data_IF_848648919220
#
_entry.id   IF_848648919220
#
_cell.length_a   1.000
_cell.length_b   1.000
_cell.length_c   1.000
_cell.angle_alpha   90.00
_cell.angle_beta   90.00
_cell.angle_gamma   90.00
#
_symmetry.space_group_name_H-M   'P 1'
#
loop_
_entity.id
_entity.type
_entity.pdbx_description
1 polymer ?
#
# COMPACT_ATOMS: atom_id res chain seq x y z
N UNK A 1 -13.61 -23.94 18.96
CA UNK A 1 -13.56 -22.80 18.14
C UNK A 1 -15.43 -23.39 17.60
N UNK A 2 -16.44 -22.77 17.76
CA UNK A 2 -18.00 -23.34 17.42
C UNK A 2 -18.12 -22.67 16.19
N UNK A 3 -18.89 -23.47 15.39
CA UNK A 3 -19.09 -23.48 13.85
C UNK A 3 -20.08 -22.29 14.03
N UNK A 4 -20.86 -21.70 14.78
CA UNK A 4 -21.44 -20.50 14.61
C UNK A 4 -21.19 -18.87 14.11
N UNK A 5 -19.49 -18.93 14.95
CA UNK A 5 -18.69 -17.58 14.60
C UNK A 5 -18.26 -17.60 13.64
N UNK A 6 -17.71 -18.81 12.95
CA UNK A 6 -16.60 -18.75 11.63
C UNK A 6 -18.15 -18.79 10.74
N UNK A 7 -19.44 -18.91 10.52
CA UNK A 7 -20.08 -18.72 9.76
C UNK A 7 -20.55 -16.96 9.96
N UNK A 8 -20.02 -16.51 10.88
CA UNK A 8 -20.02 -14.61 10.69
C UNK A 8 -19.40 -14.00 9.92
N UNK A 9 -18.37 -14.26 9.93
CA UNK A 9 -16.69 -13.60 9.19
C UNK A 9 -17.29 -14.03 7.59
N UNK A 10 -17.48 -15.42 7.52
CA UNK A 10 -17.86 -15.37 5.76
C UNK A 10 -18.86 -14.59 5.30
N UNK A 11 -19.90 -14.78 6.41
CA UNK A 11 -21.50 -14.35 5.58
C UNK A 11 -21.16 -12.98 5.35
N UNK A 12 -20.05 -11.87 6.05
CA UNK A 12 -19.88 -10.77 6.60
C UNK A 12 -19.03 -10.28 4.88
N UNK A 13 -18.13 -10.77 4.98
CA UNK A 13 -16.95 -10.42 3.57
C UNK A 13 -17.96 -11.61 2.23
N UNK A 14 -19.07 -11.92 1.83
CA UNK A 14 -19.71 -12.44 1.04
C UNK A 14 -20.92 -11.36 0.84
N UNK A 15 -21.63 -10.47 1.89
CA UNK A 15 -22.58 -9.27 1.69
C UNK A 15 -21.62 -8.35 1.75
N UNK A 16 -20.62 -7.83 2.35
CA UNK A 16 -19.74 -6.80 1.91
C UNK A 16 -19.33 -6.50 0.77
N UNK A 17 -18.66 -7.92 0.04
CA UNK A 17 -18.57 -8.17 -1.10
C UNK A 17 -19.33 -7.62 -2.01
N UNK A 18 -21.16 -8.54 -2.30
CA UNK A 18 -21.53 -8.30 -2.92
C UNK A 18 -21.92 -6.55 -2.83
N UNK A 19 -22.07 -6.37 -1.81
CA UNK A 19 -22.51 -4.77 -1.57
C UNK A 19 -21.32 -3.61 -2.75
N UNK A 20 -20.22 -4.09 -2.30
CA UNK A 20 -19.62 -3.88 -3.00
C UNK A 20 -19.40 -3.40 -5.04
N UNK A 21 -19.57 -4.67 -5.27
CA UNK A 21 -20.05 -5.33 -6.58
C UNK A 21 -20.67 -4.49 -7.29
N UNK A 22 -21.78 -4.17 -6.00
CA UNK A 22 -23.04 -3.43 -7.15
C UNK A 22 -22.65 -1.81 -6.85
N UNK A 23 -22.51 -1.70 -5.80
CA UNK A 23 -21.67 0.32 -5.82
C UNK A 23 -20.73 0.54 -6.63
N UNK A 24 -19.80 -0.58 -7.31
CA UNK A 24 -18.89 -0.02 -8.21
C UNK A 24 -19.67 -0.37 -9.69
N UNK A 25 -20.47 -1.16 -10.01
CA UNK A 25 -21.67 -1.35 -11.24
C UNK A 25 -22.51 -0.17 -11.64
N UNK A 26 -22.89 0.38 -10.19
CA UNK A 26 -23.83 1.61 -10.29
C UNK A 26 -22.77 3.73 -10.44
N UNK A 27 -21.46 3.28 -10.31
CA UNK A 27 -20.24 4.29 -9.96
C UNK A 27 -20.10 4.50 -11.66
N UNK A 28 -20.51 5.60 -12.15
CA UNK A 28 -19.97 6.50 -13.15
C UNK A 28 -19.00 5.50 -14.28
N UNK A 29 -18.52 6.02 -15.72
CA UNK A 29 -17.66 6.14 -16.03
C UNK A 29 -16.54 7.59 -16.67
N UNK A 30 -17.95 8.60 -16.45
CA UNK A 30 -17.93 9.86 -16.36
C UNK A 30 -16.80 10.38 -15.39
N UNK A 31 -15.87 11.98 -15.74
CA UNK A 31 -15.14 12.36 -14.71
C UNK A 31 -15.73 13.14 -13.37
N UNK A 32 -17.25 12.93 -13.01
CA UNK A 32 -18.10 13.88 -12.26
C UNK A 32 -16.73 14.27 -10.90
N UNK A 33 -15.79 13.64 -10.65
CA UNK A 33 -15.38 13.75 -9.50
C UNK A 33 -14.04 14.38 -9.42
N UNK A 34 -13.44 14.62 -10.89
CA UNK A 34 -12.20 15.48 -10.84
C UNK A 34 -11.90 16.34 -9.97
N UNK A 35 -10.78 17.23 -9.48
CA UNK A 35 -10.43 17.56 -8.77
C UNK A 35 -10.27 19.54 -9.50
N UNK A 36 -10.56 20.38 -8.49
CA UNK A 36 -10.50 21.96 -9.51
C UNK A 36 -9.28 22.35 -10.87
N UNK A 37 -9.49 22.28 -11.63
CA UNK A 37 -8.15 22.65 -12.44
C UNK A 37 -7.23 23.62 -11.76
N UNK A 38 -5.74 22.94 -12.30
CA UNK A 38 -4.72 23.91 -11.89
C UNK A 38 -3.97 25.27 -13.14
N UNK A 39 -3.71 26.61 -12.94
CA UNK A 39 -3.73 27.45 -13.77
C UNK A 39 -1.92 26.61 -13.84
N UNK A 40 -1.70 27.13 -15.74
CA UNK A 40 -0.44 26.77 -16.17
C UNK A 40 0.56 27.52 -15.19
N UNK A 41 0.43 29.15 -14.90
CA UNK A 41 1.13 29.92 -14.20
C UNK A 41 1.45 28.87 -12.58
N UNK A 42 0.55 28.54 -11.50
CA UNK A 42 0.30 28.17 -10.74
C UNK A 42 1.40 26.72 -10.68
N UNK A 43 0.79 25.80 -12.03
CA UNK A 43 2.16 24.73 -12.57
C UNK A 43 3.85 24.99 -12.25
N UNK A 44 3.89 26.26 -13.00
CA UNK A 44 4.95 26.96 -13.25
C UNK A 44 6.01 27.41 -12.10
N UNK A 45 4.75 27.78 -10.90
CA UNK A 45 4.99 28.49 -9.82
C UNK A 45 5.89 26.92 -8.90
N UNK A 46 4.67 25.40 -9.01
CA UNK A 46 4.99 25.01 -8.37
C UNK A 46 6.32 23.74 -8.42
N UNK A 47 6.43 23.92 -9.75
CA UNK A 47 7.63 23.06 -10.51
C UNK A 47 9.07 23.91 -9.94
N UNK A 48 8.98 25.18 -9.89
CA UNK A 48 10.22 26.14 -9.84
C UNK A 48 10.53 25.92 -7.98
N UNK A 49 9.15 25.91 -7.48
CA UNK A 49 9.73 25.44 -6.09
C UNK A 49 9.81 24.39 -5.52
N UNK A 50 10.04 23.04 -6.44
CA UNK A 50 9.90 21.99 -5.93
C UNK A 50 11.32 21.70 -7.24
N UNK A 51 11.84 22.22 -7.80
CA UNK A 51 13.25 22.20 -8.25
C UNK A 51 13.84 22.75 -7.18
N UNK A 52 13.50 23.93 -6.86
CA UNK A 52 14.54 24.90 -5.82
C UNK A 52 14.85 23.76 -4.64
N UNK A 53 13.85 23.48 -3.97
CA UNK A 53 14.22 22.13 -3.10
C UNK A 53 15.17 20.97 -3.42
N UNK A 54 15.00 20.58 -4.49
CA UNK A 54 15.45 19.09 -4.88
C UNK A 54 16.90 19.40 -5.44
N UNK A 55 17.37 20.51 -5.86
CA UNK A 55 18.84 21.17 -5.91
C UNK A 55 19.45 21.56 -5.04
N UNK A 56 18.69 21.88 -3.57
CA UNK A 56 19.56 22.35 -2.69
C UNK A 56 19.67 20.87 -1.72
N UNK A 57 18.85 19.74 -1.73
CA UNK A 57 19.17 18.70 -1.31
C UNK A 57 19.89 17.91 -2.06
N UNK A 58 20.19 17.80 -3.48
CA UNK A 58 20.99 17.63 -4.20
C UNK A 58 22.62 18.09 -3.71
N UNK A 59 22.91 19.16 -3.81
CA UNK A 59 23.82 20.02 -3.38
C UNK A 59 24.43 19.89 -2.18
N UNK A 60 23.78 19.51 -1.48
CA UNK A 60 24.49 19.31 0.15
C UNK A 60 24.50 17.53 0.14
N UNK A 61 23.82 16.72 -0.54
CA UNK A 61 24.67 15.16 -0.56
C UNK A 61 25.58 15.06 -1.57
N UNK A 62 25.96 15.95 -2.77
CA UNK A 62 27.18 16.07 -3.23
C UNK A 62 28.42 16.58 -2.15
N UNK A 63 28.12 17.58 -1.30
CA UNK A 63 28.69 17.87 -0.47
C UNK A 63 29.16 16.99 1.02
N UNK A 64 28.23 16.52 0.84
CA UNK A 64 28.49 14.91 2.44
C UNK A 64 29.56 14.23 1.96
N UNK A 65 29.33 13.74 0.87
CA UNK A 65 30.63 13.21 0.20
C UNK A 65 32.11 13.05 0.40
N UNK A 66 31.78 14.58 0.10
CA UNK A 66 33.60 15.49 -0.08
C UNK A 66 33.79 15.63 1.07
N UNK A 67 32.84 16.19 2.32
CA UNK A 67 33.69 16.35 3.78
C UNK A 67 32.65 15.99 4.94
N UNK A 68 33.35 16.03 5.87
CA UNK A 68 32.59 15.77 7.21
C UNK A 68 31.56 16.43 7.68
N UNK A 69 30.38 15.70 7.65
CA UNK A 69 29.00 15.94 7.16
C UNK A 69 28.00 15.99 8.62
N UNK A 70 27.74 17.19 9.30
CA UNK A 70 26.90 17.11 9.45
C UNK A 70 25.27 17.02 9.47
N UNK A 71 24.70 15.81 9.25
CA UNK A 71 23.61 14.70 9.05
C UNK A 71 22.42 14.76 9.94
N UNK A 72 22.62 15.82 11.30
CA UNK A 72 21.30 16.08 11.68
C UNK A 72 21.16 17.65 11.15
N UNK A 73 22.17 18.33 10.87
CA UNK A 73 21.56 19.73 10.53
C UNK A 73 21.15 19.84 8.97
N UNK A 74 21.57 18.67 8.14
CA UNK A 74 21.21 18.77 7.25
C UNK A 74 19.64 17.80 6.73
N UNK A 75 19.17 16.31 7.87
CA UNK A 75 17.81 16.23 7.96
C UNK A 75 16.94 17.01 8.50
N UNK A 76 17.57 18.02 9.75
CA UNK A 76 16.21 19.09 9.81
C UNK A 76 16.11 20.09 9.09
N UNK A 77 16.77 20.50 8.09
CA UNK A 77 16.79 21.66 7.38
C UNK A 77 16.15 20.67 5.86
N UNK A 78 16.17 20.02 5.69
CA UNK A 78 15.46 18.90 4.40
C UNK A 78 14.11 18.68 4.71
N UNK A 79 14.37 18.26 6.14
CA UNK A 79 12.72 18.26 6.73
C UNK A 79 11.93 19.53 6.19
N UNK A 80 11.90 20.46 7.35
CA UNK A 80 11.89 21.73 6.77
C UNK A 80 11.65 22.22 5.58
N UNK A 81 12.51 22.09 4.51
CA UNK A 81 12.02 22.63 3.25
C UNK A 81 11.09 21.91 2.69
N UNK A 82 11.27 20.40 2.54
CA UNK A 82 10.10 19.50 2.40
C UNK A 82 8.49 19.72 2.86
N UNK A 83 8.88 19.79 4.21
CA UNK A 83 7.21 20.63 4.94
C UNK A 83 7.19 21.67 4.14
N UNK A 84 7.49 22.57 4.37
CA UNK A 84 7.32 23.96 3.19
C UNK A 84 6.83 24.07 2.07
N UNK A 85 7.12 23.03 1.22
CA UNK A 85 6.86 22.84 -0.29
C UNK A 85 5.59 21.78 -0.46
N UNK A 86 5.73 21.14 0.80
CA UNK A 86 4.47 20.04 0.66
C UNK A 86 3.02 21.03 0.96
N UNK A 87 2.89 22.46 2.28
CA UNK A 87 2.26 22.80 3.00
C UNK A 87 1.92 24.25 1.30
N UNK A 88 2.75 24.77 1.09
CA UNK A 88 2.32 25.73 -0.36
C UNK A 88 1.65 25.11 -1.80
N UNK A 89 2.50 23.70 -2.03
CA UNK A 89 1.74 23.10 -3.24
C UNK A 89 0.86 22.33 -2.76
N UNK A 90 0.38 21.64 -1.72
CA UNK A 90 -1.00 20.93 -1.92
C UNK A 90 -1.92 21.74 -0.69
N UNK A 91 -1.45 22.75 -0.49
CA UNK A 91 -2.16 23.24 0.24
C UNK A 91 -2.36 22.40 1.99
N UNK A 92 -1.64 22.00 2.38
CA UNK A 92 -1.22 21.31 3.88
C UNK A 92 -1.20 22.21 4.72
N UNK A 93 -1.67 22.27 5.82
CA UNK A 93 -1.42 23.14 7.59
C UNK A 93 0.03 22.40 7.81
N UNK A 94 0.16 23.16 9.01
CA UNK A 94 1.08 22.55 10.13
C UNK A 94 1.20 20.98 10.78
N UNK A 95 -0.57 21.35 11.24
CA UNK A 95 -0.93 19.71 11.74
C UNK A 95 -0.62 18.78 11.23
N UNK A 96 -1.01 18.91 9.69
CA UNK A 96 -0.77 17.99 8.44
C UNK A 96 0.32 17.27 7.96
N UNK A 97 1.57 18.26 7.52
CA UNK A 97 2.69 17.86 7.76
C UNK A 97 3.66 17.53 8.67
N UNK A 98 3.27 17.28 9.96
CA UNK A 98 4.18 16.98 10.76
C UNK A 98 3.19 15.65 11.43
N UNK A 99 2.21 15.60 11.21
CA UNK A 99 1.27 14.19 11.49
C UNK A 99 1.92 13.26 11.44
N UNK A 100 2.57 12.46 10.31
CA UNK A 100 3.65 11.35 10.66
C UNK A 100 4.17 11.33 11.62
N UNK A 101 5.15 12.17 11.42
CA UNK A 101 6.57 12.51 12.55
C UNK A 101 5.22 12.54 14.37
N UNK A 102 4.79 12.95 14.10
CA UNK A 102 3.90 12.94 15.54
C UNK A 102 3.27 12.21 15.69
N UNK A 103 2.66 11.02 15.29
CA UNK A 103 1.89 9.66 15.24
C UNK A 103 2.99 8.67 15.79
N UNK A 104 4.39 8.98 15.19
CA UNK A 104 5.56 7.74 15.35
C UNK A 104 5.25 6.97 14.07
N UNK A 105 5.16 7.46 12.81
CA UNK A 105 5.27 6.65 11.96
C UNK A 105 6.52 6.20 11.65
N UNK A 106 7.42 7.11 11.34
CA UNK A 106 8.82 7.02 11.40
C UNK A 106 9.58 5.82 11.90
N UNK A 107 9.46 6.20 13.30
CA UNK A 107 10.24 5.00 13.83
C UNK A 107 9.49 3.49 14.21
N UNK A 108 7.74 3.51 13.37
CA UNK A 108 7.40 1.77 13.16
C UNK A 108 7.66 1.97 11.70
N UNK A 109 8.38 2.68 11.04
CA UNK A 109 9.04 1.98 9.94
C UNK A 109 10.27 1.62 9.94
N UNK A 110 11.49 2.49 10.84
CA UNK A 110 12.79 2.26 10.96
C UNK A 110 12.56 0.75 12.03
N UNK A 111 11.80 0.49 13.00
CA UNK A 111 11.70 -0.58 14.02
C UNK A 111 11.47 -1.71 13.29
N UNK A 112 10.08 -1.79 11.97
CA UNK A 112 10.08 -3.08 11.04
C UNK A 112 11.39 -3.14 9.99
N UNK A 113 11.88 -2.29 9.91
CA UNK A 113 13.19 -2.67 9.06
C UNK A 113 14.29 -3.74 9.64
N UNK A 114 14.65 -2.93 11.02
CA UNK A 114 15.17 -3.75 12.10
C UNK A 114 15.22 -5.28 12.36
N UNK A 115 14.10 -4.86 13.05
CA UNK A 115 12.83 -6.44 13.00
C UNK A 115 13.13 -6.89 11.82
N UNK A 116 13.02 -6.82 10.62
CA UNK A 116 13.09 -8.01 9.74
C UNK A 116 14.28 -8.19 9.14
N UNK A 117 15.27 -7.26 9.14
CA UNK A 117 17.00 -8.04 9.13
C UNK A 117 17.17 -8.45 9.99
N UNK A 118 16.49 -8.19 11.44
CA UNK A 118 17.07 -9.39 12.63
C UNK A 118 16.41 -11.03 12.40
N UNK A 119 15.08 -10.89 12.04
CA UNK A 119 14.42 -12.13 11.57
C UNK A 119 15.61 -12.55 10.45
N UNK A 120 15.13 -11.89 8.98
CA UNK A 120 16.15 -12.45 7.93
C UNK A 120 17.49 -11.86 7.49
N UNK A 121 18.53 -11.93 7.83
CA UNK A 121 19.71 -10.92 7.12
C UNK A 121 19.87 -10.68 5.98
N UNK A 122 19.46 -11.85 5.19
CA UNK A 122 19.75 -11.79 3.63
C UNK A 122 18.76 -11.28 3.04
N UNK A 123 17.45 -10.90 3.64
CA UNK A 123 16.14 -10.23 3.24
C UNK A 123 16.70 -8.97 2.20
N UNK A 124 16.10 -8.97 1.21
CA UNK A 124 16.33 -7.59 0.44
C UNK A 124 15.63 -6.52 0.69
N UNK A 125 16.31 -5.46 0.32
CA UNK A 125 15.54 -4.27 0.88
C UNK A 125 14.01 -4.07 -0.19
N UNK A 126 13.81 -4.88 -1.25
CA UNK A 126 12.71 -4.91 -1.98
C UNK A 126 11.46 -5.62 -1.49
N UNK A 127 12.43 -6.43 -0.58
CA UNK A 127 11.22 -7.44 -0.18
C UNK A 127 10.58 -6.74 1.32
N UNK A 128 11.68 -6.26 2.24
CA UNK A 128 10.87 -5.56 3.20
C UNK A 128 10.59 -4.23 3.02
N UNK A 129 10.91 -3.47 1.75
CA UNK A 129 9.86 -2.72 1.18
C UNK A 129 8.65 -3.01 1.32
N UNK A 130 8.12 -4.32 0.26
CA UNK A 130 7.14 -4.61 -0.14
C UNK A 130 6.13 -4.94 1.18
N UNK A 131 6.33 -5.55 2.17
CA UNK A 131 5.92 -5.99 3.30
C UNK A 131 6.17 -4.68 4.09
N UNK A 132 6.46 -3.64 3.82
CA UNK A 132 6.52 -2.54 4.95
C UNK A 132 4.82 -1.54 4.66
N UNK A 133 4.28 -1.68 3.22
CA UNK A 133 2.83 -1.40 2.80
C UNK A 133 2.19 -1.77 3.97
N UNK A 134 2.03 -3.24 4.17
CA UNK A 134 0.86 -3.74 5.51
C UNK A 134 0.92 -2.90 6.99
N UNK A 135 2.53 -2.30 7.09
CA UNK A 135 3.15 -1.99 8.16
C UNK A 135 2.24 -0.30 8.19
N UNK A 136 2.71 0.14 6.84
CA UNK A 136 1.71 1.34 6.79
C UNK A 136 0.41 1.05 6.97
N UNK A 137 -0.30 0.71 6.36
CA UNK A 137 -2.25 0.45 6.36
C UNK A 137 -2.31 -0.19 7.89
N UNK A 138 -1.56 -0.82 8.14
CA UNK A 138 -2.00 -1.09 9.77
C UNK A 138 -1.64 0.10 10.98
N UNK A 139 -0.64 1.01 10.78
CA UNK A 139 -0.40 2.28 11.33
C UNK A 139 -1.38 3.05 11.17
N UNK A 140 -1.75 3.04 9.81
CA UNK A 140 -3.16 3.74 9.43
C UNK A 140 -3.95 3.37 10.22
N UNK A 141 -4.69 1.86 10.15
CA UNK A 141 -5.69 1.94 11.00
C UNK A 141 -5.50 1.79 12.58
N UNK A 142 -4.35 1.88 12.98
CA UNK A 142 -4.08 1.83 14.44
C UNK A 142 -4.32 3.43 15.18
N UNK A 143 -4.24 4.23 14.02
CA UNK A 143 -4.44 5.65 14.06
C UNK A 143 -6.33 6.11 14.15
N UNK A 144 -6.63 5.47 13.16
CA UNK A 144 -8.17 5.93 12.98
C UNK A 144 -9.13 5.11 14.35
N UNK A 145 -8.29 4.00 14.49
CA UNK A 145 -9.18 3.37 15.84
C UNK A 145 -8.44 3.92 17.46
N UNK A 146 -7.67 4.74 17.49
CA UNK A 146 -7.26 5.34 18.50
C UNK A 146 -6.58 4.70 19.21
N UNK A 147 -5.42 3.97 18.43
CA UNK A 147 -4.26 3.13 19.17
C UNK A 147 -3.08 4.11 18.68
N UNK A 148 -1.88 3.85 20.14
CA UNK A 148 -0.20 4.07 19.24
C UNK A 148 -0.25 3.39 18.29
N UNK A 149 0.58 4.05 17.38
CA UNK A 149 1.66 3.69 16.40
C UNK A 149 2.74 2.90 17.04
N UNK A 150 2.85 1.58 16.62
CA UNK A 150 3.81 0.92 16.98
C UNK A 150 3.86 -0.80 15.59
N UNK A 151 5.16 -1.51 15.94
CA UNK A 151 5.42 -2.73 15.33
C UNK A 151 5.01 -3.70 16.12
N UNK A 152 3.59 -4.20 16.51
CA UNK A 152 3.68 -5.10 16.95
C UNK A 152 3.84 -6.25 16.79
N UNK A 153 3.75 -7.26 17.39
CA UNK A 153 4.23 -8.88 17.28
C UNK A 153 3.82 -9.49 15.87
N UNK A 154 2.25 -8.99 15.98
CA UNK A 154 1.58 -9.49 15.02
C UNK A 154 1.55 -8.68 13.71
N UNK A 155 1.36 -7.74 13.63
CA UNK A 155 1.72 -6.45 12.68
C UNK A 155 3.31 -7.04 11.87
N UNK A 156 4.41 -7.09 12.75
CA UNK A 156 5.71 -8.00 12.00
C UNK A 156 5.07 -8.99 11.03
N UNK A 157 4.92 -10.12 12.25
CA UNK A 157 4.37 -11.27 11.31
C UNK A 157 3.54 -11.52 10.17
N UNK A 158 2.51 -10.42 9.86
CA UNK A 158 1.80 -10.71 9.18
C UNK A 158 2.13 -10.01 7.88
N UNK A 159 3.00 -9.23 7.92
CA UNK A 159 4.19 -8.21 7.13
C UNK A 159 4.94 -8.83 6.59
N UNK A 160 5.68 -9.85 7.64
CA UNK A 160 6.32 -10.84 6.92
C UNK A 160 5.85 -11.80 6.41
N UNK A 161 4.34 -12.35 6.53
CA UNK A 161 4.64 -13.49 5.61
C UNK A 161 4.61 -13.36 4.49
N UNK A 162 4.14 -12.11 4.11
CA UNK A 162 4.35 -11.98 2.35
C UNK A 162 5.60 -12.14 1.73
N UNK A 163 6.70 -12.19 2.21
CA UNK A 163 8.10 -12.26 1.48
C UNK A 163 8.38 -13.53 1.63
N UNK A 164 8.00 -14.46 2.87
CA UNK A 164 8.10 -15.44 3.14
C UNK A 164 6.80 -16.70 2.24
N UNK A 165 5.89 -16.17 2.09
CA UNK A 165 5.21 -17.10 1.27
C UNK A 165 5.24 -16.77 -0.09
N UNK A 166 4.99 -15.25 -1.07
CA UNK A 166 5.30 -15.08 -1.84
C UNK A 166 6.44 -15.55 -2.54
N UNK A 167 7.58 -15.72 -2.05
CA UNK A 167 8.72 -16.15 -2.37
C UNK A 167 8.98 -17.42 -2.52
N UNK A 168 8.03 -18.39 -2.00
CA UNK A 168 7.96 -19.45 -2.29
C UNK A 168 6.95 -19.69 -3.18
N UNK A 169 5.69 -19.50 -3.46
CA UNK A 169 4.91 -19.58 -4.19
C UNK A 169 4.48 -19.19 -5.77
N UNK A 170 6.00 -17.87 -5.73
CA UNK A 170 6.23 -17.46 -6.79
C UNK A 170 7.25 -18.10 -7.65
N UNK A 171 7.87 -18.91 -7.28
CA UNK A 171 9.50 -19.65 -7.67
C UNK A 171 8.64 -20.29 -8.35
N UNK A 172 9.42 -20.27 -10.14
CA UNK A 172 8.89 -21.39 -11.17
C UNK A 172 9.67 -22.60 -11.31
N UNK A 173 10.68 -22.95 -9.95
CA UNK A 173 11.04 -24.05 -10.10
C UNK A 173 10.36 -24.93 -9.34
N UNK A 174 9.51 -24.69 -8.52
CA UNK A 174 8.83 -25.20 -7.53
C UNK A 174 7.66 -25.35 -8.68
N UNK A 175 7.10 -27.20 -8.19
CA UNK A 175 6.42 -27.55 -8.79
C UNK A 175 4.28 -27.06 -8.18
N UNK A 176 3.96 -27.15 -9.06
CA UNK A 176 2.36 -26.61 -8.69
C UNK A 176 1.52 -27.95 -7.22
N UNK A 177 2.05 -28.68 -7.09
CA UNK A 177 1.68 -29.96 -5.76
C UNK A 177 2.45 -29.80 -4.65
N UNK A 178 3.75 -29.08 -4.76
CA UNK A 178 4.41 -28.62 -3.92
C UNK A 178 3.82 -27.01 -3.60
N UNK A 179 3.30 -26.21 -3.98
CA UNK A 179 3.00 -24.86 -3.89
C UNK A 179 1.22 -24.77 -3.23
N UNK A 180 0.48 -26.15 -3.89
CA UNK A 180 -0.54 -26.17 -3.03
C UNK A 180 -0.73 -26.96 -1.82
N UNK A 181 0.62 -27.70 -1.57
CA UNK A 181 0.63 -28.80 -0.35
C UNK A 181 1.26 -27.84 1.12
N UNK A 182 2.06 -26.29 0.22
CA UNK A 182 2.47 -25.31 1.17
C UNK A 182 1.39 -24.35 1.69
N UNK A 183 0.57 -23.95 0.56
CA UNK A 183 -0.88 -23.58 0.94
C UNK A 183 -1.97 -24.15 1.91
N UNK A 184 -1.65 -25.35 1.44
CA UNK A 184 -2.77 -26.41 2.47
C UNK A 184 -2.44 -26.19 4.10
N UNK A 185 -1.22 -26.43 3.96
CA UNK A 185 -0.63 -26.74 5.64
C UNK A 185 -0.68 -25.17 5.99
N UNK A 186 -0.48 -23.98 5.56
CA UNK A 186 -0.47 -22.81 5.97
C UNK A 186 -2.12 -22.55 6.30
N UNK A 187 -3.00 -23.01 5.44
CA UNK A 187 -4.56 -22.87 6.10
C UNK A 187 -4.58 -23.62 7.28
N UNK A 188 -3.97 -24.88 7.35
CA UNK A 188 -4.43 -25.64 8.51
C UNK A 188 -3.75 -24.98 9.80
N UNK A 189 -2.69 -24.01 9.75
CA UNK A 189 -1.89 -23.55 10.96
C UNK A 189 -2.96 -22.33 11.55
N UNK A 190 -3.19 -21.41 10.22
CA UNK A 190 -4.08 -20.47 10.81
C UNK A 190 -5.53 -21.22 11.14
N UNK A 191 -6.27 -22.10 10.73
CA UNK A 191 -7.22 -23.26 11.33
C UNK A 191 -7.00 -23.39 13.00
N UNK A 192 -5.73 -23.18 13.63
CA UNK A 192 -4.92 -23.59 15.04
C UNK A 192 -4.80 -25.48 14.49
N UNK A 193 -5.52 -25.65 14.00
CA UNK A 193 -4.59 -27.28 13.59
C UNK A 193 -3.15 -28.09 13.65
N UNK A 194 -3.05 -29.19 13.92
CA UNK A 194 -1.08 -29.36 14.05
C UNK A 194 -1.11 -29.93 12.64
N UNK A 195 -0.09 -29.44 11.74
CA UNK A 195 0.35 -29.97 10.94
C UNK A 195 2.38 -29.42 10.96
N UNK A 196 2.69 -30.67 10.45
CA UNK A 196 4.30 -30.72 10.98
C UNK A 196 5.03 -30.24 9.20
N UNK A 197 5.57 -28.95 9.51
CA UNK A 197 6.73 -28.26 8.35
C UNK A 197 7.39 -29.20 7.60
N UNK A 198 7.24 -28.68 6.63
CA UNK A 198 8.05 -30.08 5.75
C UNK A 198 9.22 -29.08 5.01
N UNK A 199 9.77 -27.94 5.11
CA UNK A 199 11.11 -27.51 4.73
C UNK A 199 10.89 -25.95 5.35
N UNK A 200 12.32 -25.40 5.71
CA UNK A 200 12.38 -24.17 6.37
C UNK A 200 11.77 -22.70 6.20
N UNK A 201 10.81 -22.74 5.00
CA UNK A 201 10.02 -21.74 4.53
C UNK A 201 8.44 -22.08 5.30
N UNK A 202 8.16 -23.42 5.29
CA UNK A 202 7.26 -23.56 6.17
C UNK A 202 7.40 -24.11 7.95
N UNK A 203 8.48 -23.88 8.44
CA UNK A 203 8.90 -23.66 9.87
C UNK A 203 8.78 -22.00 10.23
N UNK A 204 9.53 -21.41 8.89
CA UNK A 204 9.31 -19.82 9.46
C UNK A 204 7.77 -19.30 9.45
N UNK A 205 6.69 -19.39 8.62
CA UNK A 205 5.51 -19.67 8.46
C UNK A 205 4.80 -19.68 9.89
N UNK A 206 5.40 -21.26 10.02
CA UNK A 206 4.61 -21.81 11.50
C UNK A 206 4.86 -20.69 12.55
N UNK A 207 6.20 -20.18 12.67
CA UNK A 207 6.83 -19.21 13.63
C UNK A 207 6.05 -18.18 13.76
N UNK A 208 6.17 -17.37 12.54
CA UNK A 208 5.10 -16.20 12.51
C UNK A 208 3.83 -16.21 12.73
N UNK A 209 2.97 -17.32 12.48
CA UNK A 209 1.52 -17.63 13.25
C UNK A 209 1.48 -17.43 14.44
N UNK A 210 2.70 -18.40 15.18
CA UNK A 210 2.84 -18.59 16.25
C UNK A 210 2.95 -17.61 17.11
N UNK A 211 3.53 -16.23 16.64
CA UNK A 211 3.92 -14.89 17.07
C UNK A 211 2.91 -14.28 16.99
N UNK A 212 1.70 -14.63 16.05
CA UNK A 212 -0.01 -13.88 15.70
C UNK A 212 -0.29 -14.34 17.33
N UNK A 213 -0.15 -15.71 17.54
CA UNK A 213 -0.78 -16.46 18.61
C UNK A 213 -0.25 -15.69 19.78
N UNK A 214 0.64 -15.63 19.96
CA UNK A 214 1.51 -15.53 21.39
C UNK A 214 0.86 -13.47 21.80
N UNK A 215 0.11 -13.06 20.96
CA UNK A 215 -0.31 -11.79 20.73
C UNK A 215 -1.61 -11.78 21.54
N UNK A 216 -2.65 -12.83 20.34
CA UNK A 216 -4.00 -12.69 19.93
C UNK A 216 -4.53 -14.41 20.45
N UNK A 217 -4.34 -14.67 21.73
CA UNK A 217 -5.25 -15.99 21.72
C UNK A 217 -6.12 -16.56 21.21
N UNK A 218 -6.14 -17.37 20.54
CA UNK A 218 -7.13 -18.06 19.75
C UNK A 218 -8.30 -18.31 20.58
N UNK A 219 -8.80 -18.58 21.73
CA UNK A 219 -9.58 -18.34 22.61
C UNK A 219 -10.25 -17.06 22.72
N UNK A 220 -9.68 -16.28 22.89
CA UNK A 220 -9.91 -15.06 23.34
C UNK A 220 -10.75 -14.16 21.79
N UNK A 221 -9.48 -14.68 20.97
CA UNK A 221 -9.99 -13.10 19.63
C UNK A 221 -9.74 -13.75 18.59
N UNK A 222 -11.29 -14.79 18.77
CA UNK A 222 -11.22 -15.76 17.77
C UNK A 222 -11.93 -14.82 15.95
N UNK A 223 -12.01 -13.72 16.17
CA UNK A 223 -12.35 -12.90 14.68
C UNK A 223 -10.42 -12.27 13.80
N UNK A 224 -9.87 -12.34 15.10
CA UNK A 224 -8.43 -12.67 14.50
C UNK A 224 -8.06 -13.45 13.48
N UNK A 225 -8.45 -15.11 13.82
CA UNK A 225 -7.92 -15.86 13.05
C UNK A 225 -9.03 -16.07 11.80
N UNK A 226 -10.41 -15.95 12.20
CA UNK A 226 -11.25 -15.64 11.15
C UNK A 226 -10.86 -14.86 10.00
N UNK A 227 -10.24 -13.36 9.61
CA UNK A 227 -10.22 -12.79 9.02
C UNK A 227 -8.58 -13.13 8.47
N UNK A 228 -7.76 -13.71 8.93
CA UNK A 228 -6.60 -14.13 8.48
C UNK A 228 -7.13 -15.74 7.63
N UNK A 229 -8.16 -16.11 8.17
CA UNK A 229 -8.77 -17.58 7.14
C UNK A 229 -9.26 -17.00 5.90
N UNK A 230 -9.98 -15.40 6.18
CA UNK A 230 -10.60 -15.37 4.99
C UNK A 230 -10.05 -14.61 3.60
N UNK A 231 -8.87 -13.91 4.35
CA UNK A 231 -7.49 -13.57 3.34
C UNK A 231 -7.25 -14.52 2.78
N UNK A 232 -6.52 -16.00 2.90
CA UNK A 232 -6.05 -16.52 2.85
C UNK A 232 -7.04 -17.66 1.97
N UNK A 233 -8.38 -17.39 1.99
CA UNK A 233 -9.39 -18.16 1.26
C UNK A 233 -9.33 -17.11 0.01
N UNK A 234 -9.39 -15.89 0.09
CA UNK A 234 -9.57 -15.17 -0.95
C UNK A 234 -8.19 -14.71 -1.65
N UNK A 235 -7.30 -14.72 -1.27
CA UNK A 235 -5.91 -15.38 -1.90
C UNK A 235 -5.84 -16.62 -3.17
N UNK A 236 -5.92 -17.43 -2.27
CA UNK A 236 -5.92 -19.41 -2.59
C UNK A 236 -7.15 -19.04 -3.68
N UNK A 237 -8.43 -18.35 -3.84
CA UNK A 237 -9.34 -18.43 -4.99
C UNK A 237 -8.77 -17.48 -5.90
N UNK A 238 -8.21 -16.08 -5.76
CA UNK A 238 -7.45 -15.34 -6.46
C UNK A 238 -6.73 -16.38 -7.54
N UNK A 239 -5.76 -16.91 -6.57
CA UNK A 239 -4.48 -17.89 -7.72
C UNK A 239 -5.45 -18.88 -8.51
N UNK A 240 -6.38 -19.16 -8.34
CA UNK A 240 -7.09 -20.52 -9.06
C UNK A 240 -7.48 -19.26 -10.12
N UNK A 241 -7.64 -18.43 -10.46
CA UNK A 241 -8.64 -17.80 -11.36
C UNK A 241 -7.86 -18.27 -12.88
N UNK A 242 -9.18 -18.47 -13.58
CA UNK A 242 -8.76 -18.80 -15.04
C UNK A 242 -7.69 -17.48 -15.70
N UNK A 243 -6.67 -17.85 -16.30
CA UNK A 243 -5.90 -16.60 -16.99
C UNK A 243 -6.56 -16.89 -18.77
N UNK A 244 -6.31 -15.73 -19.01
CA UNK A 244 -6.45 -15.11 -20.51
C UNK A 244 -5.81 -16.51 -21.58
N UNK A 245 -6.33 -16.96 -22.44
CA UNK A 245 -7.99 -16.46 -23.21
C UNK A 245 -9.00 -16.53 -22.74
N UNK A 246 -9.34 -17.40 -21.11
CA UNK A 246 -10.35 -17.43 -20.40
C UNK A 246 -10.84 -16.40 -20.27
N UNK A 247 -12.40 -16.91 -20.62
CA UNK A 247 -13.40 -15.60 -20.06
C UNK A 247 -14.09 -15.62 -18.41
N UNK A 248 -13.54 -14.84 -17.79
CA UNK A 248 -14.66 -14.82 -16.44
C UNK A 248 -15.93 -13.42 -16.94
N UNK A 249 -16.93 -13.70 -16.23
CA UNK A 249 -17.75 -12.21 -16.51
C UNK A 249 -17.23 -11.76 -15.49
N UNK A 250 -17.19 -10.04 -16.23
CA UNK A 250 -16.73 -9.04 -15.49
C UNK A 250 -16.88 -8.67 -13.96
N UNK A 251 -18.11 -8.94 -13.85
CA UNK A 251 -19.01 -9.08 -12.30
C UNK A 251 -18.12 -9.69 -11.31
N UNK A 252 -17.92 -10.82 -12.29
CA UNK A 252 -16.90 -12.17 -11.19
C UNK A 252 -15.14 -11.71 -11.03
N UNK A 253 -14.77 -11.13 -11.56
CA UNK A 253 -13.59 -10.44 -11.49
C UNK A 253 -13.44 -9.29 -10.32
N UNK A 254 -14.78 -8.25 -10.66
CA UNK A 254 -14.91 -7.63 -9.42
C UNK A 254 -15.20 -8.08 -8.21
N UNK A 255 -15.79 -8.95 -7.85
CA UNK A 255 -16.39 -10.08 -6.83
C UNK A 255 -15.05 -10.09 -5.99
N UNK A 256 -13.93 -11.12 -7.18
CA UNK A 256 -12.81 -11.71 -6.37
C UNK A 256 -11.86 -10.75 -5.75
N UNK A 257 -11.52 -9.25 -7.05
CA UNK A 257 -10.89 -8.07 -6.52
C UNK A 257 -11.47 -7.51 -4.96
N UNK A 258 -12.70 -7.62 -5.10
CA UNK A 258 -12.96 -6.57 -3.81
C UNK A 258 -12.79 -7.78 -2.46
N UNK A 259 -13.02 -9.33 -2.63
CA UNK A 259 -12.92 -9.88 -1.77
C UNK A 259 -11.28 -9.86 -1.08
N UNK A 260 -10.48 -10.35 -2.49
CA UNK A 260 -9.13 -10.01 -1.73
C UNK A 260 -8.81 -9.07 -1.37
N UNK A 261 -8.72 -7.74 -1.57
CA UNK A 261 -8.96 -6.46 -1.00
C UNK A 261 -9.09 -5.89 0.27
N UNK A 262 -10.88 -6.70 0.19
CA UNK A 262 -11.28 -6.08 1.73
C UNK A 262 -11.05 -6.69 2.81
N UNK A 263 -10.71 -8.63 2.52
CA UNK A 263 -10.33 -9.22 3.53
C UNK A 263 -8.89 -8.76 3.62
N UNK A 264 -7.77 -8.56 3.02
CA UNK A 264 -6.49 -8.22 3.47
C UNK A 264 -6.80 -7.06 4.38
N UNK A 265 -7.50 -5.89 4.11
CA UNK A 265 -7.03 -4.93 4.93
C UNK A 265 -8.06 -4.80 6.31
N UNK A 266 -9.33 -5.35 5.96
CA UNK A 266 -9.95 -6.31 6.99
C UNK A 266 -8.75 -7.31 8.15
N UNK A 267 -8.18 -7.97 7.99
CA UNK A 267 -6.75 -8.78 8.60
C UNK A 267 -6.20 -7.68 9.38
N UNK A 268 -5.37 -6.44 8.58
CA UNK A 268 -4.66 -5.58 8.92
C UNK A 268 -5.13 -4.75 10.19
N UNK A 269 -6.73 -5.08 10.33
CA UNK A 269 -7.52 -4.00 11.20
C UNK A 269 -7.67 -4.97 12.32
N UNK A 270 -8.10 -6.04 12.54
CA UNK A 270 -7.76 -7.18 13.57
C UNK A 270 -6.42 -7.19 13.97
N UNK A 271 -5.64 -7.21 13.05
CA UNK A 271 -3.86 -7.52 13.80
C UNK A 271 -3.79 -6.13 14.69
N UNK A 272 -3.73 -5.38 13.86
CA UNK A 272 -4.26 -3.77 14.73
C UNK A 272 -4.58 -3.73 16.07
N UNK A 273 -6.05 -4.43 16.31
CA UNK A 273 -6.60 -4.06 17.34
C UNK A 273 -7.65 -5.14 18.35
N UNK A 274 -6.97 -5.98 17.50
CA UNK A 274 -7.58 -7.45 17.94
C UNK A 274 -9.16 -7.47 17.84
N UNK A 275 -9.88 -6.52 18.22
CA UNK A 275 -11.27 -7.00 17.75
C UNK A 275 -11.75 -5.14 17.19
N UNK A 276 -12.86 -5.85 16.14
CA UNK A 276 -13.42 -4.62 15.54
C UNK A 276 -15.07 -4.90 15.50
N UNK A 277 -15.48 -3.31 15.59
CA UNK A 277 -17.49 -3.42 15.74
C UNK A 277 -18.06 -3.75 14.18
N UNK A 278 -18.89 -3.89 14.11
CA UNK A 278 -19.31 -4.41 12.38
C UNK A 278 -19.30 -3.15 11.58
N UNK A 279 -19.60 -1.54 12.05
CA UNK A 279 -19.03 -0.23 11.48
C UNK A 279 -17.67 -0.64 10.82
N UNK A 280 -17.02 -0.30 11.72
CA UNK A 280 -15.39 -0.18 11.52
C UNK A 280 -14.76 -1.55 10.56
N UNK A 281 -15.44 -2.94 10.69
CA UNK A 281 -15.25 -4.11 9.88
C UNK A 281 -16.16 -3.63 8.53
N UNK A 282 -16.72 -2.52 8.39
CA UNK A 282 -17.67 -2.72 6.97
C UNK A 282 -16.41 -1.09 6.09
N UNK A 283 -16.21 -0.33 7.28
CA UNK A 283 -15.10 1.08 6.71
C UNK A 283 -14.27 0.17 6.20
N UNK A 284 -13.48 -0.46 6.82
CA UNK A 284 -11.97 -0.87 6.48
C UNK A 284 -11.86 -1.89 5.26
N UNK A 285 -13.37 -2.62 5.17
CA UNK A 285 -13.18 -3.67 4.39
C UNK A 285 -13.88 -2.91 3.02
N UNK A 286 -14.05 -1.79 2.95
CA UNK A 286 -14.27 -0.76 2.24
C UNK A 286 -13.12 -0.05 1.33
N UNK A 287 -12.58 0.32 2.42
CA UNK A 287 -11.09 0.91 2.24
C UNK A 287 -10.08 -0.38 1.39
N UNK A 288 -10.05 -1.35 1.87
CA UNK A 288 -9.47 -2.71 1.02
C UNK A 288 -9.81 -2.67 -0.42
N UNK A 289 -10.89 -2.68 -0.86
CA UNK A 289 -11.68 -3.03 -1.86
C UNK A 289 -11.09 -1.84 -2.87
N UNK A 290 -11.05 -0.53 -1.87
CA UNK A 290 -10.92 0.75 -2.77
C UNK A 290 -8.88 0.29 -2.98
N UNK A 291 -8.43 -0.17 -2.30
CA UNK A 291 -7.01 -0.20 -2.82
C UNK A 291 -6.12 -1.42 -3.13
N UNK A 292 -7.17 -2.16 -3.45
CA UNK A 292 -6.96 -3.35 -4.62
C UNK A 292 -6.74 -2.79 -5.69
N UNK A 293 -7.89 -1.97 -6.10
CA UNK A 293 -7.83 -1.02 -7.24
C UNK A 293 -6.78 -0.61 -7.79
N UNK A 294 -6.37 0.23 -6.79
CA UNK A 294 -5.08 1.04 -6.68
C UNK A 294 -4.05 -0.23 -7.43
N UNK A 295 -3.61 -1.40 -6.69
CA UNK A 295 -2.90 -2.21 -7.06
C UNK A 295 -3.31 -2.68 -8.34
N UNK A 296 -4.55 -3.22 -8.78
CA UNK A 296 -4.96 -3.94 -10.22
C UNK A 296 -4.06 -2.42 -11.00
N UNK A 297 -4.57 -1.09 -10.97
CA UNK A 297 -3.99 0.00 -11.91
C UNK A 297 -2.52 -0.28 -12.17
N UNK A 298 -1.80 -0.14 -10.49
CA UNK A 298 -0.42 0.07 -10.47
C UNK A 298 0.42 -0.86 -11.21
N UNK A 299 -0.24 -2.30 -11.19
CA UNK A 299 0.51 -3.68 -11.99
C UNK A 299 -0.09 -3.67 -13.15
N UNK A 300 -0.68 -3.14 -13.71
CA UNK A 300 -1.24 -3.80 -14.98
C UNK A 300 -0.61 -4.04 -16.25
N UNK A 301 0.67 -3.67 -15.85
CA UNK A 301 2.29 -3.98 -16.75
C UNK A 301 2.42 -5.57 -16.71
N UNK A 302 2.46 -5.79 -15.19
CA UNK A 302 2.96 -7.40 -14.82
C UNK A 302 1.70 -8.57 -15.24
N UNK A 303 0.25 -7.91 -14.94
CA UNK A 303 -0.57 -8.58 -14.70
C UNK A 303 -1.01 -8.96 -16.34
N UNK A 304 -0.51 -8.05 -17.44
CA UNK A 304 -0.80 -8.06 -18.17
C UNK A 304 0.09 -9.23 -19.86
N UNK A 305 1.32 -9.31 -18.52
CA UNK A 305 2.72 -10.19 -18.98
C UNK A 305 2.26 -11.82 -18.21
N UNK A 306 1.52 -11.74 -16.84
CA UNK A 306 1.20 -12.85 -16.16
C UNK A 306 -0.09 -13.30 -17.21
N UNK A 307 -0.80 -13.06 -17.56
CA UNK A 307 -2.32 -13.08 -18.14
C UNK A 307 -3.34 -13.10 -17.29
N UNK A 308 -3.44 -12.20 -16.38
CA UNK A 308 -4.36 -12.31 -14.91
C UNK A 308 -5.03 -11.87 -15.51
N UNK A 309 -6.39 -11.74 -15.09
CA UNK A 309 -7.81 -11.17 -15.25
C UNK A 309 -7.86 -10.63 -13.83
N UNK A 310 -8.10 -8.78 -14.00
CA UNK A 310 -8.44 -7.81 -13.01
C UNK A 310 -9.12 -6.75 -14.05
N UNK A 311 -9.78 -6.21 -13.50
CA UNK A 311 -10.88 -5.20 -14.11
C UNK A 311 -9.92 -3.94 -15.39
N UNK A 312 -8.62 -4.03 -14.74
CA UNK A 312 -7.59 -3.38 -15.52
C UNK A 312 -7.03 -3.91 -16.72
N UNK A 313 -6.84 -5.04 -16.61
CA UNK A 313 -6.61 -5.74 -18.18
C UNK A 313 -7.40 -6.40 -18.93
N UNK A 314 -8.90 -6.66 -18.54
CA UNK A 314 -10.33 -6.28 -19.14
C UNK A 314 -10.30 -4.97 -20.25
N UNK A 315 -10.37 -3.93 -19.49
CA UNK A 315 -10.21 -2.47 -19.77
C UNK A 315 -9.88 -2.64 -20.74
N UNK A 316 -8.14 -2.48 -20.50
CA UNK A 316 -6.75 -2.16 -21.20
C UNK A 316 -7.25 -2.84 -23.03
N UNK A 317 -7.26 -4.11 -22.60
CA UNK A 317 -7.59 -4.93 -24.17
C UNK A 317 -8.56 -4.50 -24.98
N UNK A 318 -9.66 -3.79 -23.96
CA UNK A 318 -11.39 -2.62 -24.99
C UNK A 318 -10.72 -1.86 -24.99
N UNK A 319 -9.78 -1.57 -24.74
CA UNK A 319 -9.17 0.27 -25.23
C UNK A 319 -10.08 1.38 -24.34
N UNK A 320 -10.34 0.61 -23.07
CA UNK A 320 -11.52 1.28 -21.96
C UNK A 320 -11.16 1.91 -20.74
N UNK A 321 -10.04 1.77 -20.71
CA UNK A 321 -9.21 2.08 -19.38
C UNK A 321 -9.04 3.23 -18.51
N UNK A 322 -9.86 4.19 -19.66
CA UNK A 322 -9.93 6.00 -18.96
C UNK A 322 -10.98 5.93 -18.36
N UNK A 323 -12.58 5.04 -18.38
CA UNK A 323 -13.72 4.59 -18.08
C UNK A 323 -13.87 4.50 -16.88
N UNK A 324 -13.04 2.87 -16.75
CA UNK A 324 -12.41 2.18 -15.80
C UNK A 324 -11.63 3.07 -14.79
N UNK A 325 -10.93 4.04 -14.45
CA UNK A 325 -10.19 5.05 -13.93
C UNK A 325 -10.92 5.84 -13.62
N UNK A 326 -11.97 6.21 -14.20
CA UNK A 326 -12.87 7.21 -13.62
C UNK A 326 -14.13 7.01 -12.84
N UNK A 327 -14.21 5.59 -13.06
CA UNK A 327 -14.88 4.15 -12.33
C UNK A 327 -14.18 4.74 -10.64
N UNK A 328 -12.89 4.59 -10.77
CA UNK A 328 -11.95 4.37 -9.66
C UNK A 328 -12.12 5.69 -8.85
N UNK A 329 -12.10 6.67 -9.04
CA UNK A 329 -12.45 8.04 -8.62
C UNK A 329 -13.52 8.07 -8.11
N UNK A 330 -15.18 8.03 -8.84
CA UNK A 330 -16.31 7.87 -8.26
C UNK A 330 -16.22 7.01 -7.16
N UNK A 331 -15.54 5.30 -7.25
CA UNK A 331 -15.86 4.62 -6.42
C UNK A 331 -15.14 4.97 -4.88
N UNK A 332 -13.57 5.27 -4.93
CA UNK A 332 -13.23 6.14 -4.04
C UNK A 332 -13.77 7.03 -3.26
N UNK A 333 -14.61 7.74 -3.68
CA UNK A 333 -15.45 9.11 -3.06
C UNK A 333 -16.32 8.97 -2.59
N UNK A 334 -16.71 7.76 -2.37
CA UNK A 334 -18.09 6.53 -2.21
C UNK A 334 -17.70 6.09 -0.86
N UNK A 335 -16.71 4.97 -0.94
CA UNK A 335 -15.97 4.73 -0.11
C UNK A 335 -15.50 4.70 1.26
N UNK A 336 -14.42 6.05 0.93
CA UNK A 336 -13.70 6.69 1.68
C UNK A 336 -14.54 7.62 2.81
N UNK A 337 -15.13 8.30 2.32
CA UNK A 337 -16.64 8.99 3.01
C UNK A 337 -16.50 8.45 4.66
N UNK A 338 -16.76 7.06 4.89
CA UNK A 338 -17.15 6.37 5.94
C UNK A 338 -15.90 6.11 6.83
N UNK A 339 -14.65 6.91 5.81
CA UNK A 339 -13.32 7.38 7.09
C UNK A 339 -13.65 8.47 8.35
N UNK A 340 -14.79 9.02 7.87
CA UNK A 340 -15.09 9.73 8.74
C UNK A 340 -15.56 9.73 10.23
N UNK A 341 -16.21 8.22 10.20
CA UNK A 341 -16.82 7.59 11.06
C UNK A 341 -16.27 7.63 12.20
N UNK A 342 -14.40 7.30 12.02
CA UNK A 342 -13.40 7.40 13.18
C UNK A 342 -13.39 8.75 13.92
N UNK A 343 -13.96 8.57 15.26
CA UNK A 343 -13.66 9.85 16.38
C UNK A 343 -12.41 10.04 16.67
N UNK A 344 -11.28 9.26 16.87
CA UNK A 344 -9.98 9.41 17.34
C UNK A 344 -9.75 10.87 16.80
N UNK A 345 -9.22 12.02 18.10
CA UNK A 345 -8.55 13.38 17.43
C UNK A 345 -7.21 13.27 17.03
N UNK A 346 -6.33 12.37 17.62
CA UNK A 346 -5.31 12.19 16.92
C UNK A 346 -5.28 11.41 15.20
N UNK A 347 -6.21 10.95 14.59
CA UNK A 347 -6.40 10.26 13.09
C UNK A 347 -7.01 12.04 12.34
N UNK A 348 -7.27 13.01 12.95
CA UNK A 348 -7.96 14.08 12.35
C UNK A 348 -6.84 14.34 11.17
N UNK A 349 -5.57 15.17 11.20
CA UNK A 349 -4.58 15.89 10.25
C UNK A 349 -4.32 14.52 9.41
N UNK A 350 -4.24 13.36 9.52
CA UNK A 350 -3.77 12.44 9.16
C UNK A 350 -4.87 12.07 7.77
N UNK A 351 -6.41 12.09 7.99
CA UNK A 351 -7.70 11.88 7.41
C UNK A 351 -7.42 12.69 6.75
N UNK A 352 -7.27 14.26 7.14
CA UNK A 352 -7.58 15.59 6.41
C UNK A 352 -6.07 15.10 5.43
N UNK A 353 -5.23 15.03 5.60
CA UNK A 353 -4.18 15.25 4.58
C UNK A 353 -4.32 14.04 3.46
N UNK A 354 -4.87 12.48 3.97
CA UNK A 354 -5.17 11.67 3.00
C UNK A 354 -6.56 11.86 1.85
N UNK A 355 -7.21 12.52 2.28
CA UNK A 355 -8.44 12.76 1.68
C UNK A 355 -8.04 14.03 0.47
N UNK A 356 -6.75 14.61 0.93
CA UNK A 356 -6.95 16.02 0.16
C UNK A 356 -5.95 15.66 -0.83
N UNK A 357 -5.08 14.35 -0.73
CA UNK A 357 -4.33 13.85 -1.98
C UNK A 357 -4.64 12.77 -2.38
N UNK A 358 -6.14 12.05 -2.32
CA UNK A 358 -6.26 10.92 -2.92
C UNK A 358 -6.18 10.67 -4.59
N UNK A 359 -6.98 11.70 -4.70
CA UNK A 359 -7.27 12.10 -6.62
C UNK A 359 -5.77 12.66 -6.88
N UNK A 360 -4.91 13.15 -6.00
CA UNK A 360 -3.37 13.12 -6.73
C UNK A 360 -2.90 12.25 -6.92
N UNK A 361 -2.62 11.29 -5.64
CA UNK A 361 -2.58 9.58 -5.93
C UNK A 361 -2.64 9.01 -7.18
N UNK A 362 -4.38 9.24 -6.89
CA UNK A 362 -5.16 8.52 -8.90
C UNK A 362 -4.09 8.91 -9.37
N UNK A 363 -4.11 9.66 -10.09
CA UNK A 363 -3.59 10.99 -11.39
C UNK A 363 -1.91 10.36 -11.25
N UNK A 364 -1.61 10.43 -10.35
CA UNK A 364 -0.32 9.85 -10.33
C UNK A 364 0.45 8.30 -11.33
N UNK A 365 -0.71 7.66 -10.12
CA UNK A 365 -0.63 6.54 -10.97
C UNK A 365 -0.84 6.23 -12.18
N UNK A 366 -1.91 6.87 -12.80
CA UNK A 366 -2.17 6.79 -14.46
C UNK A 366 -1.25 7.24 -14.85
N UNK A 367 -0.03 8.59 -14.31
CA UNK A 367 0.92 8.83 -15.43
C UNK A 367 2.13 7.52 -15.13
N UNK A 368 2.33 6.91 -13.97
CA UNK A 368 3.08 5.67 -14.46
C UNK A 368 2.72 4.64 -15.18
N UNK A 369 1.50 4.42 -15.39
CA UNK A 369 0.72 3.65 -16.29
C UNK A 369 0.70 4.29 -17.41
N UNK A 370 0.81 5.60 -18.04
CA UNK A 370 0.31 5.69 -19.12
C UNK A 370 0.17 5.72 -20.52
N UNK A 371 0.92 4.21 -20.99
CA UNK A 371 0.95 3.84 -21.75
C UNK A 371 -0.67 3.09 -22.36
N UNK A 372 -1.31 2.93 -21.23
CA UNK A 372 -2.35 2.13 -21.29
C UNK A 372 -3.85 3.06 -21.10
N UNK A 373 -3.69 4.42 -21.53
CA UNK A 373 -4.78 5.41 -21.27
C UNK A 373 -4.90 5.94 -22.50
N UNK A 374 -5.59 6.59 -22.79
CA UNK A 374 -5.42 7.80 -24.49
C UNK A 374 -4.88 8.98 -23.96
N UNK A 375 -4.62 9.78 -24.58
CA UNK A 375 -3.83 10.88 -24.99
C UNK A 375 -4.28 12.18 -24.53
N UNK A 376 -6.12 11.85 -24.42
CA UNK A 376 -7.00 12.94 -24.30
C UNK A 376 -7.36 13.02 -22.78
N UNK A 377 -7.41 11.49 -22.37
CA UNK A 377 -7.15 11.47 -21.08
C UNK A 377 -6.24 12.16 -19.94
N UNK A 378 -5.38 11.38 -20.74
CA UNK A 378 -3.90 11.94 -19.92
C UNK A 378 -3.33 13.66 -19.77
N UNK A 379 -4.00 14.72 -21.00
CA UNK A 379 -4.21 15.76 -20.92
C UNK A 379 -5.42 16.33 -19.80
N UNK A 380 -6.12 15.66 -19.94
CA UNK A 380 -7.61 16.16 -19.03
C UNK A 380 -6.88 15.94 -17.23
N UNK A 381 -6.54 14.75 -16.99
CA UNK A 381 -5.91 14.74 -16.03
C UNK A 381 -4.58 15.50 -15.17
N UNK A 382 -4.00 16.16 -16.83
CA UNK A 382 -3.21 17.02 -15.94
C UNK A 382 -3.88 18.37 -16.20
N UNK A 383 -4.62 18.79 -16.42
CA UNK A 383 -5.41 19.74 -16.23
C UNK A 383 -5.62 19.99 -14.64
N UNK A 384 -6.28 18.71 -14.14
CA UNK A 384 -6.32 18.38 -12.44
C UNK A 384 -5.18 18.29 -11.62
N UNK A 385 -3.63 18.78 -12.22
CA UNK A 385 -2.50 17.94 -11.07
C UNK A 385 -2.13 19.18 -11.39
N UNK A 386 -1.07 19.11 -9.87
CA UNK A 386 -0.41 20.50 -9.56
C UNK A 386 0.83 20.45 -10.06
N UNK A 387 1.19 20.14 -11.10
CA UNK A 387 2.80 19.91 -12.23
C UNK A 387 1.94 19.24 -13.17
N UNK A 388 2.64 19.98 -14.50
CA UNK A 388 3.06 19.10 -15.47
C UNK A 388 3.38 18.14 -15.52
N UNK A 389 2.63 16.81 -16.49
CA UNK A 389 3.25 15.65 -16.37
C UNK A 389 4.74 14.99 -17.00
N UNK A 390 4.83 16.12 -18.41
CA UNK A 390 5.87 15.95 -18.46
C UNK A 390 7.66 16.12 -17.73
N UNK A 391 6.98 17.45 -16.27
CA UNK A 391 7.88 17.90 -15.80
C UNK A 391 8.41 16.78 -14.32
N UNK A 392 7.28 16.38 -14.29
CA UNK A 392 7.29 14.98 -12.89
C UNK A 392 8.15 14.09 -13.77
N UNK A 393 8.22 12.97 -15.02
CA UNK A 393 8.57 12.31 -15.73
C UNK A 393 9.89 13.08 -15.81
N UNK A 394 10.11 14.44 -16.05
CA UNK A 394 11.93 15.03 -15.83
C UNK A 394 12.78 14.54 -14.23
N UNK A 395 11.91 15.23 -13.00
CA UNK A 395 11.99 15.06 -11.35
C UNK A 395 12.37 13.98 -11.72
N UNK A 396 11.59 12.77 -11.85
CA UNK A 396 12.00 11.02 -11.67
C UNK A 396 12.97 10.92 -12.32
N UNK A 397 13.33 10.47 -13.43
CA UNK A 397 15.00 11.01 -13.99
C UNK A 397 16.04 11.92 -13.30
N UNK A 398 15.68 12.69 -13.18
CA UNK A 398 16.88 13.34 -12.09
C UNK A 398 17.11 12.59 -10.83
N UNK A 399 16.31 12.43 -9.57
CA UNK A 399 16.03 12.02 -8.45
C UNK A 399 16.73 10.56 -8.50
N UNK A 400 16.47 9.67 -10.13
CA UNK A 400 17.00 8.02 -10.57
C UNK A 400 18.28 8.41 -10.73
N UNK A 401 18.90 9.30 -11.51
CA UNK A 401 19.86 9.84 -12.08
C UNK A 401 20.98 10.39 -10.93
N UNK A 402 20.98 10.72 -9.56
CA UNK A 402 21.46 11.09 -8.58
C UNK A 402 21.74 10.07 -7.41
N UNK A 403 20.64 8.91 -7.97
CA UNK A 403 21.24 7.41 -6.77
C UNK A 403 20.50 8.57 -5.50
N UNK A 404 19.55 8.72 -5.56
CA UNK A 404 18.66 9.47 -4.07
C UNK A 404 17.93 8.37 -4.10
N UNK A 405 18.00 6.95 -3.47
CA UNK A 405 17.45 6.00 -3.43
C UNK A 405 16.62 5.56 -1.79
N UNK A 406 15.67 5.35 -1.55
CA UNK A 406 14.52 5.32 -0.47
C UNK A 406 15.70 4.72 1.33
N UNK A 407 16.09 3.98 0.64
CA UNK A 407 17.85 3.18 1.61
C UNK A 407 18.88 4.43 2.00
N UNK A 408 18.84 4.73 0.99
CA UNK A 408 19.97 6.34 1.25
C UNK A 408 19.53 7.22 1.89
N UNK A 409 18.15 7.35 1.94
CA UNK A 409 17.78 8.45 2.42
C UNK A 409 17.72 8.24 4.18
N UNK A 410 16.76 6.85 4.28
CA UNK A 410 16.99 6.40 5.21
C UNK A 410 18.40 6.08 6.23
N UNK A 411 19.08 5.73 5.85
CA UNK A 411 20.56 5.16 6.36
C UNK A 411 21.45 7.15 6.61
N UNK A 412 20.59 8.20 5.85
CA UNK A 412 20.77 9.06 6.36
C UNK A 412 20.26 9.81 7.40
N UNK A 413 19.18 9.50 7.56
CA UNK A 413 17.89 9.68 8.99
C UNK A 413 18.14 8.77 10.21
N UNK A 414 18.51 7.91 9.71
CA UNK A 414 18.47 7.09 11.34
C UNK A 414 19.42 7.36 12.35
N UNK A 415 20.34 7.63 13.10
CA UNK A 415 21.38 7.51 14.16
C UNK A 415 21.58 6.55 14.63
N UNK A 416 21.00 5.47 14.26
CA UNK A 416 21.81 3.81 14.65
C UNK A 416 22.11 3.39 13.63
N UNK A 417 22.10 3.92 12.45
CA UNK A 417 22.97 3.36 11.25
C UNK A 417 24.23 3.06 11.05
N UNK A 418 24.64 2.53 12.17
CA UNK A 418 26.02 1.62 12.43
C UNK A 418 26.24 0.54 10.89
N UNK A 419 26.77 1.24 9.57
CA UNK A 419 27.61 0.76 8.63
C UNK A 419 26.19 -0.46 7.88
N UNK A 420 25.43 -0.02 7.00
CA UNK A 420 24.96 -0.49 6.17
C UNK A 420 25.49 -0.62 4.41
N UNK A 421 25.86 -1.93 4.46
CA UNK A 421 26.49 -2.20 2.96
C UNK A 421 25.51 -1.45 1.88
N UNK A 422 26.41 -0.46 1.37
CA UNK A 422 26.69 0.13 0.26
C UNK A 422 26.16 -1.25 -1.36
N UNK A 423 24.76 -1.31 -1.63
CA UNK A 423 24.90 -2.23 -3.10
C UNK A 423 23.57 -1.54 -3.89
N UNK A 424 23.36 -0.99 -4.79
CA UNK A 424 22.29 -0.27 -5.50
C UNK A 424 21.71 -1.35 -6.59
N UNK A 425 20.70 -1.40 -6.53
CA UNK A 425 19.89 -1.79 -8.16
C UNK A 425 18.75 -0.78 -8.46
N UNK A 426 18.30 -0.95 -9.36
CA UNK A 426 17.85 -0.16 -10.79
C UNK A 426 16.20 -0.25 -10.02
N UNK A 427 15.66 -1.20 -9.33
CA UNK A 427 14.03 -1.04 -9.23
C UNK A 427 14.01 -0.14 -7.94
N UNK A 428 15.07 0.60 -7.31
CA UNK A 428 14.87 1.70 -6.25
C UNK A 428 14.12 2.81 -6.70
N UNK A 429 14.02 2.88 -8.09
CA UNK A 429 13.81 4.45 -8.40
C UNK A 429 12.60 4.95 -8.83
N UNK A 430 11.47 3.90 -8.61
CA UNK A 430 10.34 4.38 -8.71
C UNK A 430 10.42 4.92 -6.74
N UNK A 431 10.58 4.88 -5.98
CA UNK A 431 10.37 4.88 -4.41
C UNK A 431 10.72 6.53 -4.21
N UNK A 432 11.68 7.13 -4.63
CA UNK A 432 11.98 8.85 -4.32
C UNK A 432 10.68 8.95 -5.05
N UNK A 433 9.79 9.31 -6.37
CA UNK A 433 9.27 9.70 -6.64
C UNK A 433 8.14 9.39 -5.77
N UNK A 434 7.95 8.84 -4.56
CA UNK A 434 6.73 8.62 -4.10
C UNK A 434 6.66 9.57 -2.80
N UNK A 435 7.59 10.06 -2.11
CA UNK A 435 7.46 11.37 -1.11
C UNK A 435 6.49 12.48 -1.45
N UNK A 436 5.91 12.79 -2.62
CA UNK A 436 4.70 13.43 -2.97
C UNK A 436 3.32 12.48 -2.25
N UNK A 437 3.31 11.24 -2.81
CA UNK A 437 2.62 10.51 -2.98
C UNK A 437 2.24 9.64 -1.38
N UNK A 438 3.35 9.70 -0.63
CA UNK A 438 3.34 8.91 0.91
C UNK A 438 3.25 10.13 2.03
N UNK A 439 2.99 11.30 1.18
CA UNK A 439 2.52 12.28 1.83
C UNK A 439 1.02 12.16 2.29
N UNK A 440 0.15 11.07 1.68
CA UNK A 440 -1.05 10.35 1.21
C UNK A 440 -1.76 9.66 1.43
N UNK A 441 0.12 8.40 1.32
CA UNK A 441 -0.12 7.22 1.90
C UNK A 441 0.17 6.96 3.44
#
# INVERSE_FOLDING_TARGET
MSLTTRNQMQEFVKQQTHLLTNLWFECSEDDDYLPAQISMDEKSKNENQLSETLDWISKQLDISVLRGFDQQQFTDEASRRIKETGISIFGLDENQVNCIERLGINQAAEDFYHQAKAFDPFISFEDIFQASRNVWTSNYLQVLLGLPVSVTPSLFAYSMLYPVTDNYLDDPRRNIAEKASFNERFGIWLNGDVAAPQNWNEEDVLDLVRMVEQQYPREQFTQVYESLLAIHYAQSKSARMPKWPEKLHIRRIAEMSFEKGGTSVLADGFLAAGELSAEEMEIIFNYGAFAQMMDDQEDIAQDLRHRELTLFTDSVRRGKADGVMNRVFNFAHHVLQGLECFDSPNAVPLKQMSMKGIDLLLMDAVLRTEKYYSKAYLKKLEEHFPFRFEYLKQVRKVIRKKGISAERLIGLISPRAESLPISINASDLTMAARLPAMLVK
#
